data_IF_287457403035
#
_entry.id   IF_287457403035
#
_cell.length_a   1.000
_cell.length_b   1.000
_cell.length_c   1.000
_cell.angle_alpha   90.00
_cell.angle_beta   90.00
_cell.angle_gamma   90.00
#
_symmetry.space_group_name_H-M   'P 1'
#
loop_
_entity.id
_entity.type
_entity.pdbx_description
1 polymer ?
#
# COMPACT_ATOMS: atom_id res chain seq x y z
N UNK A 1 0.24 28.83 -25.39
CA UNK A 1 1.48 28.63 -25.23
C UNK A 1 2.01 27.19 -24.34
N UNK A 2 2.61 26.75 -25.79
CA UNK A 2 3.09 25.24 -25.75
C UNK A 2 3.92 25.25 -24.16
N UNK A 3 4.23 24.41 -22.74
CA UNK A 3 5.44 24.35 -22.06
C UNK A 3 5.82 23.15 -22.14
N UNK A 4 7.08 22.89 -23.46
CA UNK A 4 7.29 21.20 -23.18
C UNK A 4 8.15 21.01 -21.98
N UNK A 5 8.22 19.89 -21.56
CA UNK A 5 9.10 19.51 -20.27
C UNK A 5 10.16 18.85 -21.41
N UNK A 6 11.20 19.06 -20.20
CA UNK A 6 12.39 18.20 -20.79
C UNK A 6 12.50 17.19 -21.08
N UNK A 7 12.71 16.24 -22.06
CA UNK A 7 13.35 14.97 -22.19
C UNK A 7 14.41 14.41 -21.27
N UNK A 8 14.51 13.78 -20.43
CA UNK A 8 15.59 13.17 -19.67
C UNK A 8 15.87 11.79 -20.51
N UNK A 9 17.02 12.20 -21.28
CA UNK A 9 17.27 10.90 -21.78
C UNK A 9 17.89 10.09 -21.07
N UNK A 10 17.99 8.49 -21.54
CA UNK A 10 18.73 7.72 -21.09
C UNK A 10 20.36 7.98 -20.89
N UNK A 11 20.34 7.33 -19.39
CA UNK A 11 22.33 7.53 -19.53
C UNK A 11 22.28 6.65 -18.80
N UNK A 12 23.42 5.38 -19.55
CA UNK A 12 23.44 3.91 -18.72
C UNK A 12 24.89 3.17 -18.01
N UNK A 13 25.02 4.43 -16.89
CA UNK A 13 26.09 4.85 -15.93
C UNK A 13 26.50 4.76 -14.60
N UNK A 14 24.75 4.39 -14.27
CA UNK A 14 24.89 4.49 -12.26
C UNK A 14 24.65 2.86 -12.37
N UNK A 15 26.20 2.49 -12.12
CA UNK A 15 26.81 1.10 -11.21
C UNK A 15 28.34 1.47 -11.29
N UNK A 16 28.63 1.97 -9.75
CA UNK A 16 30.28 1.62 -9.02
C UNK A 16 30.63 3.29 -8.79
N UNK A 17 29.63 2.79 -7.44
CA UNK A 17 30.90 4.35 -6.41
C UNK A 17 30.43 3.57 -5.29
N UNK A 18 31.60 2.37 -4.53
CA UNK A 18 31.85 2.32 -3.17
C UNK A 18 32.31 2.82 -2.01
N UNK A 19 32.27 4.65 -2.22
CA UNK A 19 32.61 5.26 -1.49
C UNK A 19 31.93 6.18 -1.04
N UNK A 20 30.72 6.25 -1.04
CA UNK A 20 29.39 7.16 -0.08
C UNK A 20 29.32 6.21 1.02
N UNK A 21 29.65 5.43 1.77
CA UNK A 21 29.62 4.62 2.94
C UNK A 21 30.87 5.11 4.24
N UNK A 22 30.02 6.59 4.77
CA UNK A 22 30.24 6.77 5.88
C UNK A 22 29.48 7.89 6.42
N UNK A 23 28.67 7.25 7.51
CA UNK A 23 27.38 7.59 8.42
C UNK A 23 28.36 7.65 9.96
N UNK A 24 28.44 8.65 10.06
CA UNK A 24 29.30 9.26 11.40
C UNK A 24 28.32 9.82 12.66
N UNK A 25 28.06 8.84 13.56
CA UNK A 25 27.45 8.76 14.91
C UNK A 25 27.30 9.44 16.02
N UNK A 26 27.02 11.20 15.81
CA UNK A 26 26.89 11.96 17.13
C UNK A 26 25.70 13.24 16.41
N UNK A 27 24.28 12.42 17.52
CA UNK A 27 23.96 13.78 18.19
C UNK A 27 22.84 13.48 18.91
N UNK A 28 22.28 13.77 19.85
CA UNK A 28 21.62 13.28 20.78
C UNK A 28 20.04 13.65 21.26
N UNK A 29 19.64 12.59 22.49
CA UNK A 29 18.27 12.16 22.29
C UNK A 29 17.27 12.82 23.22
N UNK A 30 16.39 13.21 22.50
CA UNK A 30 15.51 14.45 23.28
C UNK A 30 15.06 13.78 24.72
N UNK A 31 14.66 14.49 25.84
CA UNK A 31 13.99 14.17 26.87
C UNK A 31 12.14 13.95 26.83
N UNK A 32 11.85 12.66 27.86
CA UNK A 32 10.14 11.98 28.06
C UNK A 32 10.05 13.46 28.96
N UNK A 33 8.35 13.74 28.64
CA UNK A 33 8.08 14.50 29.71
C UNK A 33 7.39 13.43 31.16
N UNK A 34 6.92 14.35 32.40
CA UNK A 34 6.82 13.56 33.28
C UNK A 34 5.21 13.38 34.01
N UNK A 35 4.61 12.27 34.26
CA UNK A 35 3.48 11.95 35.01
C UNK A 35 2.92 12.75 36.25
N UNK A 36 1.98 13.07 36.25
CA UNK A 36 1.29 14.04 37.37
C UNK A 36 -0.18 13.39 37.66
N UNK A 37 -0.24 12.42 38.68
CA UNK A 37 -1.76 12.25 39.44
C UNK A 37 -2.35 13.09 40.15
N UNK A 38 -3.80 13.43 39.69
CA UNK A 38 -4.63 13.38 41.14
C UNK A 38 -5.89 13.40 40.77
N UNK A 39 -7.08 13.03 40.87
CA UNK A 39 -8.36 13.36 41.83
C UNK A 39 -9.86 12.82 40.78
N UNK A 40 -9.99 11.97 42.04
CA UNK A 40 -11.63 11.35 41.70
C UNK A 40 -12.60 12.73 42.07
N UNK A 41 -13.66 12.65 40.85
CA UNK A 41 -15.10 12.75 41.75
C UNK A 41 -16.13 12.29 40.19
N UNK A 42 -17.25 11.53 41.23
CA UNK A 42 -18.59 10.83 40.79
C UNK A 42 -19.20 11.85 40.04
N UNK A 43 -20.03 11.87 39.21
CA UNK A 43 -21.39 12.19 39.08
C UNK A 43 -22.11 11.51 37.71
N UNK A 44 -23.14 11.37 38.03
CA UNK A 44 -24.03 10.24 37.13
C UNK A 44 -25.12 11.23 36.26
N UNK A 45 -24.86 11.01 35.06
CA UNK A 45 -26.36 11.29 34.99
C UNK A 45 -26.84 10.28 33.15
N UNK A 46 -28.11 10.23 33.06
CA UNK A 46 -28.24 8.89 32.36
C UNK A 46 -28.41 9.51 30.89
N UNK A 47 -28.01 8.76 29.85
CA UNK A 47 -29.08 8.44 28.35
C UNK A 47 -28.50 7.66 27.57
N UNK A 48 -29.54 6.90 27.05
CA UNK A 48 -30.13 6.00 26.19
C UNK A 48 -28.89 6.40 24.89
N UNK A 49 -28.45 5.48 24.06
CA UNK A 49 -28.20 4.82 22.97
C UNK A 49 -27.76 3.40 22.43
N UNK A 50 -28.57 2.88 21.76
CA UNK A 50 -28.41 1.74 21.21
C UNK A 50 -26.84 0.55 20.99
N UNK A 51 -26.74 -0.30 21.44
CA UNK A 51 -26.03 -1.29 21.05
C UNK A 51 -25.35 -2.67 22.10
N UNK A 52 -26.09 -3.97 20.85
CA UNK A 52 -26.10 -4.84 20.97
C UNK A 52 -25.85 -5.55 19.55
N UNK A 53 -24.53 -5.34 19.04
CA UNK A 53 -24.27 -6.52 18.83
C UNK A 53 -24.03 -7.80 19.86
N UNK A 54 -23.58 -9.16 19.71
CA UNK A 54 -22.39 -9.71 19.57
C UNK A 54 -22.58 -10.98 18.12
N UNK A 55 -21.85 -10.48 17.58
CA UNK A 55 -21.72 -12.23 16.32
C UNK A 55 -20.15 -12.47 16.91
N UNK A 56 -20.35 -13.36 17.87
CA UNK A 56 -19.31 -14.16 18.82
C UNK A 56 -18.47 -14.40 18.20
N UNK A 57 -17.15 -14.15 18.67
CA UNK A 57 -15.72 -14.82 18.25
C UNK A 57 -15.44 -16.44 18.71
N UNK A 58 -15.64 -17.54 17.61
CA UNK A 58 -15.02 -18.27 17.94
C UNK A 58 -13.96 -19.09 16.88
N UNK A 59 -13.05 -19.36 17.93
CA UNK A 59 -11.59 -19.51 17.91
C UNK A 59 -11.28 -20.92 16.92
N UNK A 60 -10.38 -20.21 16.44
CA UNK A 60 -9.84 -21.87 15.47
C UNK A 60 -8.67 -21.35 14.29
N UNK A 61 -7.61 -21.36 14.87
CA UNK A 61 -6.43 -21.66 13.58
C UNK A 61 -5.28 -20.71 13.67
N UNK A 62 -4.20 -20.83 13.92
CA UNK A 62 -3.38 -20.02 14.10
C UNK A 62 -2.34 -20.21 12.44
N UNK A 63 -3.23 -18.96 11.42
CA UNK A 63 -2.75 -18.90 10.07
C UNK A 63 -3.18 -17.46 10.02
N UNK A 64 -2.87 -16.49 10.70
CA UNK A 64 -3.80 -14.67 10.42
C UNK A 64 -3.24 -13.80 10.91
N UNK A 65 -2.39 -13.27 9.99
CA UNK A 65 -2.86 -11.23 9.68
C UNK A 65 -1.52 -10.95 8.82
N UNK A 66 -0.78 -11.20 8.06
CA UNK A 66 0.34 -10.52 7.39
C UNK A 66 -0.72 -9.11 6.95
N UNK A 67 -1.63 -8.85 6.75
CA UNK A 67 -2.79 -7.54 6.30
C UNK A 67 -3.56 -7.25 7.72
N UNK A 68 -3.41 -5.75 7.90
CA UNK A 68 -3.68 -4.76 9.26
C UNK A 68 -4.47 -3.58 8.47
N UNK A 69 -5.59 -3.65 9.08
CA UNK A 69 -6.42 -2.73 8.50
C UNK A 69 -6.12 -1.30 9.38
N UNK A 70 -5.66 0.27 8.80
CA UNK A 70 -5.67 1.34 8.95
C UNK A 70 -6.49 2.10 8.12
N UNK A 71 -6.72 3.44 8.91
CA UNK A 71 -7.40 4.89 7.90
C UNK A 71 -6.22 5.07 7.77
N UNK A 72 -6.12 5.79 6.94
CA UNK A 72 -5.32 7.42 6.24
C UNK A 72 -5.25 8.18 7.15
N UNK A 73 -5.72 8.86 8.05
CA UNK A 73 -4.63 9.40 8.99
C UNK A 73 -3.91 8.33 10.50
N UNK A 74 -3.81 7.20 9.56
CA UNK A 74 -2.98 6.59 10.79
C UNK A 74 -3.32 6.53 12.33
N UNK A 75 -2.83 5.53 13.23
CA UNK A 75 -1.07 5.32 12.89
C UNK A 75 -0.91 4.43 12.35
N UNK A 76 0.40 4.39 11.38
CA UNK A 76 0.80 3.35 10.49
C UNK A 76 1.68 2.20 10.77
N UNK A 77 1.78 1.26 11.15
CA UNK A 77 2.27 -0.40 11.65
C UNK A 77 3.81 0.41 11.04
N UNK A 78 4.91 -0.39 11.90
CA UNK A 78 5.98 -0.67 11.00
C UNK A 78 5.71 -1.88 10.48
N UNK A 79 6.73 -2.08 9.80
CA UNK A 79 7.47 -3.29 8.96
C UNK A 79 6.18 -3.56 8.07
N UNK A 80 5.57 -2.35 7.12
CA UNK A 80 5.28 -2.53 5.81
C UNK A 80 5.58 -2.55 5.16
N UNK A 81 4.78 -3.29 3.68
CA UNK A 81 5.82 -3.93 2.62
C UNK A 81 5.97 -2.65 1.88
N UNK A 82 7.16 -3.18 1.28
CA UNK A 82 7.19 -1.56 0.11
C UNK A 82 7.29 -2.02 -1.07
N UNK A 83 6.13 -0.84 -1.90
CA UNK A 83 5.85 -1.43 -3.25
C UNK A 83 6.85 -0.55 -4.06
N UNK A 84 7.06 0.51 -3.53
CA UNK A 84 7.90 1.07 -4.52
C UNK A 84 8.17 2.58 -4.29
N UNK A 85 8.48 3.52 -5.39
CA UNK A 85 8.94 4.95 -4.63
C UNK A 85 8.07 6.13 -5.31
N UNK A 86 7.29 6.91 -5.25
CA UNK A 86 6.39 8.07 -5.88
C UNK A 86 7.02 9.08 -6.72
N UNK A 87 7.13 9.86 -7.75
CA UNK A 87 8.02 10.89 -8.34
C UNK A 87 8.32 11.84 -7.65
N UNK A 88 7.91 11.67 -5.70
CA UNK A 88 8.49 13.15 -5.34
C UNK A 88 9.43 12.55 -4.46
N UNK A 89 9.69 10.85 -4.44
CA UNK A 89 10.53 10.24 -3.34
C UNK A 89 9.73 9.67 -2.34
N UNK A 90 8.68 9.43 -2.35
CA UNK A 90 7.88 9.36 -1.09
C UNK A 90 8.03 7.66 -1.39
N UNK A 91 7.79 7.17 -0.13
CA UNK A 91 8.23 5.68 -0.44
C UNK A 91 6.13 4.99 -0.08
N UNK A 92 6.30 3.92 -1.43
CA UNK A 92 4.92 3.74 -1.48
C UNK A 92 4.87 1.98 -1.07
N UNK A 93 3.85 1.55 -0.49
CA UNK A 93 3.93 0.52 0.45
C UNK A 93 2.62 -0.35 -0.39
N UNK A 94 2.40 -1.59 -0.48
CA UNK A 94 1.63 -2.83 -0.63
C UNK A 94 0.07 -2.40 0.51
N UNK A 95 -1.30 -2.12 -0.27
CA UNK A 95 -2.26 -2.32 0.35
C UNK A 95 -3.66 -2.95 -0.32
N UNK A 96 -4.53 -2.92 0.18
CA UNK A 96 -5.71 -3.48 -0.08
C UNK A 96 -7.02 -2.75 0.19
N UNK A 97 -7.99 -2.56 -0.66
CA UNK A 97 -9.15 -1.98 0.00
C UNK A 97 -10.46 -2.48 -0.75
N UNK A 98 -11.57 -2.42 0.36
CA UNK A 98 -12.74 -3.00 -0.01
C UNK A 98 -13.48 -1.47 -0.99
N UNK A 99 -13.78 -2.19 -1.95
CA UNK A 99 -14.31 -1.11 -3.04
C UNK A 99 -15.43 -1.97 -4.18
N UNK A 100 -16.90 -1.32 -4.10
CA UNK A 100 -17.93 -2.28 -5.04
C UNK A 100 -17.96 -3.49 -5.08
N UNK A 101 -17.73 -3.84 -3.68
CA UNK A 101 -17.72 -5.61 -3.59
C UNK A 101 -16.58 -6.30 -3.79
N UNK A 102 -15.30 -5.70 -4.90
CA UNK A 102 -13.95 -5.98 -4.83
C UNK A 102 -13.17 -5.59 -3.67
N UNK A 103 -11.93 -6.80 -3.54
CA UNK A 103 -10.54 -6.77 -2.30
C UNK A 103 -10.03 -6.53 -3.50
N UNK A 104 -9.88 -5.19 -3.96
CA UNK A 104 -8.77 -4.47 -4.47
C UNK A 104 -7.71 -3.99 -4.29
N UNK A 105 -6.21 -4.56 -4.60
CA UNK A 105 -5.06 -4.20 -4.65
C UNK A 105 -4.77 -2.25 -4.45
N UNK A 106 -4.25 -1.77 -3.66
CA UNK A 106 -4.08 -0.59 -3.09
C UNK A 106 -2.57 -0.27 -3.51
N UNK A 107 -2.44 1.10 -3.76
CA UNK A 107 -1.03 1.89 -3.26
C UNK A 107 -1.49 2.87 -2.47
N UNK A 108 -0.45 2.59 -1.12
CA UNK A 108 -0.43 3.55 0.25
C UNK A 108 0.44 4.24 0.22
N UNK A 109 0.49 5.41 0.57
CA UNK A 109 1.43 6.79 0.67
C UNK A 109 1.34 7.33 1.83
N UNK A 110 1.86 6.89 3.17
CA UNK A 110 1.10 6.90 4.30
C UNK A 110 1.70 8.30 4.74
N UNK A 111 2.84 8.98 4.43
CA UNK A 111 3.35 10.40 4.74
C UNK A 111 2.56 11.34 3.88
N UNK A 112 1.82 10.92 2.60
CA UNK A 112 0.70 11.75 2.13
C UNK A 112 -0.58 11.73 3.08
N UNK A 113 -0.67 10.81 3.74
CA UNK A 113 -2.25 10.79 3.64
C UNK A 113 -3.33 10.15 2.58
N UNK A 114 -2.40 9.22 1.95
CA UNK A 114 -3.55 8.54 0.97
C UNK A 114 -3.40 7.21 0.97
N UNK A 115 -4.49 6.68 0.11
CA UNK A 115 -4.22 5.54 -0.26
C UNK A 115 -5.48 5.31 -2.06
N UNK A 116 -5.32 4.80 -2.67
CA UNK A 116 -5.61 4.79 -3.75
C UNK A 116 -5.82 3.17 -4.48
N UNK A 117 -6.66 3.06 -5.12
CA UNK A 117 -7.48 1.81 -5.84
C UNK A 117 -7.76 2.13 -7.37
N UNK A 118 -7.82 0.96 -8.48
CA UNK A 118 -8.01 0.83 -9.40
C UNK A 118 -9.35 0.84 -9.51
N UNK A 119 -10.57 0.97 -10.51
CA UNK A 119 -11.77 0.81 -10.20
C UNK A 119 -11.94 1.48 -11.62
N UNK A 120 -12.79 0.95 -12.63
CA UNK A 120 -13.75 1.54 -13.89
C UNK A 120 -13.26 2.60 -14.31
N UNK A 121 -11.89 2.46 -14.46
CA UNK A 121 -11.25 3.71 -15.32
C UNK A 121 -10.71 4.68 -14.51
N UNK A 122 -10.85 4.74 -13.22
CA UNK A 122 -10.41 5.97 -12.30
C UNK A 122 -9.68 5.08 -10.85
N UNK A 123 -8.88 6.14 -10.57
CA UNK A 123 -7.85 6.49 -9.72
C UNK A 123 -9.02 6.75 -8.36
N UNK A 124 -9.33 5.75 -7.68
CA UNK A 124 -10.35 6.08 -6.10
C UNK A 124 -9.58 6.18 -4.77
N UNK A 125 -9.44 7.23 -4.12
CA UNK A 125 -9.13 7.83 -2.90
C UNK A 125 -9.96 6.68 -2.12
N UNK A 126 -8.98 5.99 -1.13
CA UNK A 126 -9.68 5.00 0.27
C UNK A 126 -9.09 5.85 1.18
N UNK A 127 -10.24 5.80 2.42
CA UNK A 127 -10.18 6.50 3.64
C UNK A 127 -9.74 4.89 4.61
N UNK A 128 -10.27 4.31 4.53
CA UNK A 128 -9.82 2.52 5.08
C UNK A 128 -9.44 1.74 4.02
N UNK A 129 -8.23 0.86 4.98
CA UNK A 129 -7.60 -0.62 3.80
C UNK A 129 -7.16 -1.11 4.67
N UNK A 130 -6.32 -2.04 4.24
CA UNK A 130 -5.52 -3.17 5.28
C UNK A 130 -4.03 -2.67 4.06
N UNK A 131 -2.75 -2.43 4.82
CA UNK A 131 -1.61 -2.91 4.68
C UNK A 131 -0.86 -4.29 4.79
N UNK A 132 -0.53 -4.69 3.37
CA UNK A 132 0.60 -6.11 3.81
C UNK A 132 1.78 -5.93 4.91
N UNK A 133 1.63 -6.49 6.01
CA UNK A 133 2.76 -6.34 6.72
C UNK A 133 3.99 -7.74 7.03
N UNK A 134 4.96 -7.66 7.09
CA UNK A 134 5.84 -9.36 7.14
C UNK A 134 5.95 -10.27 6.25
N UNK A 135 6.88 -10.63 5.75
CA UNK A 135 7.07 -11.79 5.00
C UNK A 135 8.23 -11.25 3.87
N UNK A 136 8.49 -12.74 3.56
CA UNK A 136 9.69 -12.84 2.69
C UNK A 136 8.63 -12.50 1.14
N UNK A 137 9.18 -11.50 1.05
CA UNK A 137 8.56 -11.25 -1.24
C UNK A 137 9.66 -10.51 -1.78
N UNK A 138 9.48 -11.20 -2.98
CA UNK A 138 10.15 -10.43 -4.42
C UNK A 138 9.19 -10.18 -5.14
N UNK A 139 9.72 -9.49 -5.87
CA UNK A 139 8.87 -8.56 -7.45
C UNK A 139 9.32 -9.73 -8.69
N UNK A 140 8.78 -10.27 -9.50
CA UNK A 140 9.11 -10.74 -10.70
C UNK A 140 8.54 -10.39 -11.76
N UNK A 141 9.23 -10.50 -12.67
CA UNK A 141 8.51 -9.83 -14.08
C UNK A 141 7.09 -10.67 -14.87
N UNK A 142 6.38 -10.12 -15.54
CA UNK A 142 5.14 -10.83 -15.95
C UNK A 142 4.86 -9.86 -17.22
N UNK A 143 4.07 -10.30 -18.00
CA UNK A 143 3.39 -9.36 -18.89
C UNK A 143 2.07 -10.22 -19.33
N UNK A 144 1.37 -9.44 -20.14
CA UNK A 144 -0.31 -9.77 -20.75
C UNK A 144 -0.62 -10.36 -20.27
N UNK A 145 -1.36 -10.03 -18.79
CA UNK A 145 -1.76 -10.64 -17.52
C UNK A 145 -1.31 -12.24 -17.07
N UNK A 146 0.17 -12.53 -17.49
CA UNK A 146 0.71 -13.62 -16.25
C UNK A 146 0.90 -12.99 -15.41
N UNK A 147 0.94 -13.96 -14.32
CA UNK A 147 1.36 -13.81 -12.96
C UNK A 147 2.20 -15.18 -12.48
N UNK A 148 3.42 -14.95 -11.67
CA UNK A 148 4.42 -16.80 -11.47
C UNK A 148 3.20 -17.61 -10.63
N UNK A 149 3.54 -18.96 -10.47
CA UNK A 149 3.25 -19.55 -9.22
C UNK A 149 2.97 -19.11 -7.99
N UNK A 150 3.98 -18.85 -7.93
CA UNK A 150 4.43 -17.79 -6.39
C UNK A 150 3.82 -16.43 -6.04
N UNK A 151 2.88 -16.14 -7.27
CA UNK A 151 2.40 -14.59 -6.95
C UNK A 151 1.36 -14.65 -5.46
N UNK A 152 1.50 -14.13 -4.83
CA UNK A 152 0.68 -13.48 -3.66
C UNK A 152 -0.73 -13.21 -4.24
N UNK A 153 -1.92 -13.86 -3.94
CA UNK A 153 -3.22 -12.97 -4.54
C UNK A 153 -3.61 -11.77 -3.14
N UNK A 154 -3.93 -11.10 -3.78
CA UNK A 154 -4.03 -9.92 -2.58
C UNK A 154 -5.26 -9.89 -2.67
N UNK A 155 -6.42 -9.55 -3.38
CA UNK A 155 -7.54 -9.45 -3.71
C UNK A 155 -8.71 -10.47 -4.87
N UNK A 156 -9.53 -9.71 -5.01
CA UNK A 156 -10.28 -10.37 -5.93
C UNK A 156 -11.71 -9.87 -6.29
N UNK A 157 -12.38 -9.94 -7.71
CA UNK A 157 -13.82 -9.45 -8.10
C UNK A 157 -14.71 -9.79 -7.06
N UNK A 158 -16.15 -9.45 -7.50
CA UNK A 158 -16.99 -9.77 -6.88
C UNK A 158 -17.31 -11.46 -7.48
N UNK A 159 -17.03 -11.52 -8.38
CA UNK A 159 -16.96 -12.87 -9.40
C UNK A 159 -16.18 -13.92 -8.77
N UNK A 160 -15.01 -13.00 -8.18
CA UNK A 160 -14.16 -14.21 -7.53
C UNK A 160 -13.08 -14.86 -8.33
N UNK A 161 -12.80 -13.64 -9.36
CA UNK A 161 -11.30 -13.68 -9.97
C UNK A 161 -10.11 -12.85 -9.10
N UNK A 162 -9.23 -13.75 -9.25
CA UNK A 162 -7.85 -13.51 -8.31
C UNK A 162 -7.37 -11.99 -8.98
N UNK A 163 -6.91 -10.98 -8.25
CA UNK A 163 -5.87 -10.19 -8.44
C UNK A 163 -4.83 -9.92 -7.37
N UNK A 164 -4.22 -9.67 -8.30
CA UNK A 164 -2.62 -9.46 -7.88
C UNK A 164 -2.19 -8.25 -7.63
N UNK A 165 -1.02 -7.89 -6.98
CA UNK A 165 0.06 -6.85 -7.03
C UNK A 165 0.80 -6.73 -7.85
N UNK A 166 0.63 -5.62 -8.99
CA UNK A 166 1.91 -5.64 -9.88
C UNK A 166 2.08 -4.21 -9.55
N UNK A 167 3.92 -4.32 -10.20
CA UNK A 167 3.75 -2.74 -10.51
C UNK A 167 4.68 -2.24 -11.56
N UNK A 168 5.43 -1.31 -11.95
CA UNK A 168 6.05 -1.09 -12.78
C UNK A 168 6.38 0.57 -12.87
N UNK A 169 7.47 0.98 -13.54
CA UNK A 169 8.18 2.10 -14.02
C UNK A 169 6.99 2.85 -14.75
N UNK A 170 6.44 4.28 -14.27
CA UNK A 170 5.09 4.77 -14.92
C UNK A 170 5.44 6.78 -14.62
N UNK A 171 5.78 7.36 -15.05
CA UNK A 171 5.90 8.95 -15.08
C UNK A 171 6.62 9.21 -13.71
N UNK A 172 8.08 8.19 -13.99
CA UNK A 172 9.28 8.76 -12.87
C UNK A 172 8.90 7.80 -11.52
N UNK A 173 7.87 7.20 -11.47
CA UNK A 173 7.15 6.86 -10.21
C UNK A 173 7.51 5.21 -10.23
N UNK A 174 7.94 4.37 -9.42
CA UNK A 174 7.49 3.05 -9.22
C UNK A 174 6.32 2.79 -8.72
N UNK A 175 5.33 2.84 -9.15
CA UNK A 175 4.09 2.70 -8.88
C UNK A 175 3.37 0.73 -8.89
N UNK A 176 2.99 0.56 -7.77
CA UNK A 176 2.02 -0.91 -7.75
C UNK A 176 0.52 -0.29 -7.99
N UNK A 177 -0.13 -1.68 -8.50
CA UNK A 177 -1.23 -1.55 -9.26
C UNK A 177 -1.89 -2.98 -9.04
N UNK A 178 -2.85 -2.98 -9.71
CA UNK A 178 -3.67 -4.04 -9.98
C UNK A 178 -3.52 -4.96 -11.12
N UNK A 179 -3.14 -6.25 -11.35
CA UNK A 179 -2.94 -7.16 -12.21
C UNK A 179 -4.45 -7.40 -12.32
N UNK A 180 -4.89 -7.78 -13.12
CA UNK A 180 -6.31 -8.41 -14.22
C UNK A 180 -5.98 -9.74 -15.03
N UNK A 181 -6.15 -10.47 -14.53
CA UNK A 181 -5.40 -11.52 -15.15
C UNK A 181 -5.96 -11.97 -16.83
N UNK A 182 -7.53 -11.89 -16.64
CA UNK A 182 -8.77 -11.71 -17.82
C UNK A 182 -8.49 -10.96 -18.36
N UNK A 183 -8.02 -9.32 -17.96
CA UNK A 183 -7.96 -8.63 -18.74
C UNK A 183 -6.21 -8.32 -19.42
N UNK A 184 -5.18 -8.87 -18.85
CA UNK A 184 -4.27 -9.38 -19.71
C UNK A 184 -3.18 -7.82 -19.60
N UNK A 185 -3.39 -7.25 -18.32
CA UNK A 185 -2.43 -5.74 -18.55
C UNK A 185 -2.27 -6.01 -16.42
N UNK A 186 -1.70 -5.00 -16.08
CA UNK A 186 -1.52 -4.12 -14.64
C UNK A 186 -2.21 -3.08 -14.87
N UNK A 187 -3.23 -2.24 -14.03
CA UNK A 187 -3.56 -1.06 -14.23
C UNK A 187 -2.81 -0.67 -12.52
N UNK A 188 -2.69 0.82 -13.10
CA UNK A 188 -1.77 1.46 -12.25
C UNK A 188 -2.46 2.78 -11.80
N UNK A 189 -3.20 3.00 -10.36
CA UNK A 189 -3.77 4.82 -10.44
C UNK A 189 -2.48 5.41 -10.34
N UNK A 190 -2.92 6.81 -11.09
CA UNK A 190 -1.82 7.69 -11.62
C UNK A 190 -3.02 9.04 -12.15
N UNK A 191 -2.50 10.21 -11.58
CA UNK A 191 -3.06 11.57 -11.65
C UNK A 191 -4.70 11.35 -12.00
N UNK A 192 -5.61 10.59 -11.73
CA UNK A 192 -7.12 10.17 -11.28
C UNK A 192 -7.16 9.61 -12.07
N UNK A 193 -6.42 8.61 -13.04
CA UNK A 193 -7.23 7.40 -14.21
C UNK A 193 -6.46 6.27 -13.56
N UNK A 194 -7.01 5.26 -14.55
CA UNK A 194 -6.91 3.95 -14.05
C UNK A 194 -5.47 3.64 -15.60
N UNK A 195 -4.43 3.55 -15.50
CA UNK A 195 -3.57 3.45 -16.54
C UNK A 195 -2.91 1.76 -16.73
N UNK A 196 -3.65 1.37 -17.84
CA UNK A 196 -3.07 0.05 -18.03
C UNK A 196 -1.52 0.00 -18.82
N UNK A 197 -0.96 -1.00 -18.30
CA UNK A 197 0.15 -1.43 -18.85
C UNK A 197 0.51 -2.88 -19.17
N UNK A 198 1.17 -3.60 -19.98
CA UNK A 198 1.66 -4.73 -20.34
C UNK A 198 2.19 -5.64 -20.15
N UNK A 199 3.37 -4.44 -19.31
CA UNK A 199 4.89 -5.16 -18.77
C UNK A 199 4.65 -4.84 -17.14
N UNK A 200 4.98 -5.38 -16.45
CA UNK A 200 5.01 -5.17 -14.89
C UNK A 200 6.00 -6.54 -13.72
N UNK A 201 6.18 -5.85 -12.74
CA UNK A 201 6.42 -7.44 -11.88
C UNK A 201 5.35 -7.33 -10.79
N UNK A 202 5.25 -8.61 -10.75
CA UNK A 202 3.90 -9.27 -9.59
C UNK A 202 4.85 -9.68 -7.99
N UNK A 203 4.14 -9.39 -7.32
CA UNK A 203 4.35 -9.88 -6.02
C UNK A 203 4.47 -10.85 -5.47
N UNK A 204 5.56 -11.91 -5.09
CA UNK A 204 5.41 -13.22 -5.43
C UNK A 204 5.99 -13.17 -3.62
N UNK A 205 5.64 -14.70 -3.32
CA UNK A 205 6.55 -15.28 -1.87
C UNK A 205 7.45 -16.23 -2.15
N UNK A 206 8.46 -15.80 -0.85
CA UNK A 206 9.62 -16.47 -1.84
C UNK A 206 9.80 -17.68 -0.11
#
# INVERSE_FOLDING_TARGET
>A
MSGGYPHYGFHPDYLSNPADLSYDPTEPTAPSPPSTLVGQRKSSSSSSDSSRAPCSALSGGSESSCWQHCNVNGPFPPNMVRAGVDSDGEVIYVGRAFHEGDMVPAKVIPTKNVAFVCHGGEEVLKEDFEVLRYGAFVWEYSSNGSVPETAMRIGQTMDGEPLYMGRAIYSGSQTPGKVHPSHGCCYLPFDGAEVSVTDYEVLCIR
#
